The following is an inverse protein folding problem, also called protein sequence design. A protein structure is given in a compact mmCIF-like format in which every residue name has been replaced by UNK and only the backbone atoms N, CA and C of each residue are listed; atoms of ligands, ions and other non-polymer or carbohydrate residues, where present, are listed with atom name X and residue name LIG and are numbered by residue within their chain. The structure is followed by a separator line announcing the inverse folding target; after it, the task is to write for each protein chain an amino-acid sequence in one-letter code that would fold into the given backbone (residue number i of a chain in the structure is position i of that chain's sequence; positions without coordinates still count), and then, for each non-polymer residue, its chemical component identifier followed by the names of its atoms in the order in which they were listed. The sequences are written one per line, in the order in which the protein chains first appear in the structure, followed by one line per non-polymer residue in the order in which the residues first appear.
data_IF_674388264724
#
_entry.id   IF_674388264724
#
_cell.length_a   1.000
_cell.length_b   1.000
_cell.length_c   1.000
_cell.angle_alpha   90.00
_cell.angle_beta   90.00
_cell.angle_gamma   90.00
#
_symmetry.space_group_name_H-M   'P 1'
#
loop_
_entity.id
_entity.type
_entity.pdbx_description
1 polymer ?
#
# COMPACT_ATOMS: atom_id res chain seq x y z
N UNK A 1 -11.79 11.74 -13.35
CA UNK A 1 -12.65 11.42 -12.59
C UNK A 1 -13.43 10.53 -12.91
N UNK A 2 -13.97 9.37 -12.48
CA UNK A 2 -14.77 8.62 -13.34
C UNK A 2 -15.94 8.07 -12.12
N UNK A 3 -16.70 7.03 -12.07
CA UNK A 3 -17.75 6.28 -11.59
C UNK A 3 -16.95 4.81 -10.71
N UNK A 4 -17.16 4.82 -9.65
CA UNK A 4 -16.85 3.51 -8.68
C UNK A 4 -16.89 2.59 -9.51
N UNK A 5 -15.84 1.03 -9.36
CA UNK A 5 -16.78 -0.08 -9.63
C UNK A 5 -17.49 -0.61 -9.33
N UNK A 6 -18.49 -1.64 -9.52
CA UNK A 6 -18.81 -2.46 -8.69
C UNK A 6 -18.13 -2.83 -7.32
N UNK A 7 -18.39 -2.52 -5.99
CA UNK A 7 -17.66 -3.02 -5.14
C UNK A 7 -18.32 -3.78 -3.92
N UNK A 8 -19.08 -4.12 -4.22
CA UNK A 8 -20.32 -4.80 -3.63
C UNK A 8 -20.89 -6.17 -3.97
N UNK A 9 -19.83 -6.87 -4.68
CA UNK A 9 -20.00 -8.18 -5.21
C UNK A 9 -18.64 -8.40 -5.43
N UNK A 10 -18.49 -9.87 -5.90
CA UNK A 10 -16.99 -10.49 -6.32
C UNK A 10 -17.07 -10.32 -7.85
N UNK A 11 -18.09 -10.16 -8.73
CA UNK A 11 -18.27 -10.44 -9.75
C UNK A 11 -17.94 -8.88 -10.23
N UNK A 12 -16.94 -8.44 -10.65
CA UNK A 12 -16.64 -7.29 -11.59
C UNK A 12 -17.11 -6.46 -12.66
N UNK A 13 -17.70 -7.46 -13.08
CA UNK A 13 -18.70 -7.06 -14.19
C UNK A 13 -19.89 -7.02 -13.97
N UNK A 14 -20.45 -7.32 -12.70
CA UNK A 14 -21.92 -7.20 -12.00
C UNK A 14 -22.85 -5.93 -12.17
N UNK A 15 -24.04 -6.02 -13.50
CA UNK A 15 -24.80 -4.84 -13.66
C UNK A 15 -25.49 -4.57 -12.63
N UNK A 16 -25.80 -5.60 -11.68
CA UNK A 16 -26.95 -5.57 -10.47
C UNK A 16 -26.64 -4.15 -9.95
N UNK A 17 -28.14 -3.50 -9.55
CA UNK A 17 -27.63 -1.90 -8.83
C UNK A 17 -26.97 -2.32 -7.63
N UNK A 18 -27.55 -3.39 -7.01
CA UNK A 18 -27.04 -3.67 -5.30
C UNK A 18 -25.12 -4.03 -5.46
N UNK A 19 -24.89 -4.33 -6.45
CA UNK A 19 -23.01 -4.23 -6.87
C UNK A 19 -22.50 -3.23 -6.58
N UNK A 20 -23.55 -1.62 -6.90
CA UNK A 20 -22.79 -0.97 -6.10
C UNK A 20 -22.75 -0.59 -5.23
N UNK A 21 -22.11 0.30 -4.54
CA UNK A 21 -21.88 0.93 -3.29
C UNK A 21 -22.73 2.38 -3.02
N UNK A 22 -23.15 2.56 -2.07
CA UNK A 22 -24.17 3.67 -1.91
C UNK A 22 -23.28 4.45 -1.17
N UNK A 23 -22.51 5.50 -2.31
CA UNK A 23 -21.72 6.26 -1.73
C UNK A 23 -22.09 7.98 -2.97
N UNK A 24 -22.77 8.62 -2.27
CA UNK A 24 -23.24 9.94 -3.41
C UNK A 24 -22.20 10.72 -3.74
N UNK A 25 -21.96 11.24 -4.72
CA UNK A 25 -20.77 12.14 -5.21
C UNK A 25 -19.25 11.43 -5.04
N UNK A 26 -19.33 10.25 -4.72
CA UNK A 26 -17.84 9.26 -4.67
C UNK A 26 -17.35 9.61 -6.63
N UNK A 27 -16.53 9.71 -6.64
CA UNK A 27 -15.45 9.57 -7.42
C UNK A 27 -13.87 8.73 -8.19
N UNK A 28 -13.34 8.66 -8.66
CA UNK A 28 -11.89 7.45 -8.47
C UNK A 28 -11.30 8.03 -9.93
N UNK A 29 -10.22 7.69 -9.71
CA UNK A 29 -9.18 8.08 -10.57
C UNK A 29 -9.72 7.19 -11.96
N UNK A 30 -9.58 7.21 -13.15
CA UNK A 30 -10.13 6.15 -14.01
C UNK A 30 -9.10 5.30 -14.23
N UNK A 31 -7.60 5.34 -14.31
CA UNK A 31 -6.86 4.36 -14.70
C UNK A 31 -6.69 3.27 -13.45
N UNK A 32 -6.67 4.11 -12.21
CA UNK A 32 -6.86 3.23 -11.27
C UNK A 32 -8.33 1.99 -11.02
N UNK A 33 -9.34 2.78 -11.46
CA UNK A 33 -10.28 1.91 -11.29
C UNK A 33 -10.46 0.69 -12.45
N UNK A 34 -9.55 1.15 -13.85
CA UNK A 34 -9.00 -0.14 -14.61
C UNK A 34 -8.43 -0.70 -14.41
N UNK A 35 -7.30 -0.12 -13.70
CA UNK A 35 -6.75 -1.44 -13.13
C UNK A 35 -6.53 -2.60 -12.38
N UNK A 36 -7.93 -2.44 -10.95
CA UNK A 36 -8.54 -2.74 -10.35
C UNK A 36 -9.50 -4.19 -10.97
N UNK A 37 -10.02 -3.40 -11.93
CA UNK A 37 -11.17 -4.00 -12.99
C UNK A 37 -10.42 -4.92 -13.67
N UNK A 38 -9.72 -5.16 -13.95
CA UNK A 38 -8.28 -6.19 -14.76
C UNK A 38 -8.05 -7.34 -14.07
N UNK A 39 -7.48 -7.01 -12.41
CA UNK A 39 -7.10 -7.25 -11.80
C UNK A 39 -8.09 -8.40 -10.84
N UNK A 40 -9.31 -7.79 -11.16
CA UNK A 40 -10.41 -8.62 -10.76
C UNK A 40 -10.92 -10.02 -11.81
N UNK A 41 -10.90 -9.57 -13.13
CA UNK A 41 -11.16 -10.46 -13.66
C UNK A 41 -10.37 -11.73 -13.70
N UNK A 42 -8.58 -11.76 -13.59
CA UNK A 42 -8.21 -12.74 -13.02
C UNK A 42 -8.08 -13.47 -11.89
N UNK A 43 -8.99 -12.56 -10.74
CA UNK A 43 -8.12 -13.68 -9.47
C UNK A 43 -9.49 -13.77 -8.86
N UNK A 44 -11.05 -12.84 -9.63
CA UNK A 44 -11.86 -13.33 -8.76
C UNK A 44 -12.49 -14.59 -8.43
N UNK A 45 -12.60 -15.52 -9.59
CA UNK A 45 -13.05 -16.52 -8.85
C UNK A 45 -12.57 -18.01 -8.29
N UNK A 46 -10.72 -17.81 -7.92
CA UNK A 46 -10.04 -18.00 -6.81
C UNK A 46 -9.89 -17.27 -5.99
N UNK A 47 -10.33 -16.07 -5.84
CA UNK A 47 -10.81 -15.00 -4.40
C UNK A 47 -12.15 -15.87 -3.96
N UNK A 48 -13.52 -15.88 -4.49
CA UNK A 48 -14.63 -16.42 -3.99
C UNK A 48 -14.17 -18.42 -3.36
N UNK A 49 -13.26 -18.73 -4.06
CA UNK A 49 -13.13 -20.20 -3.89
C UNK A 49 -11.91 -20.26 -2.33
N UNK A 50 -10.87 -19.38 -2.83
CA UNK A 50 -10.18 -19.27 -1.54
C UNK A 50 -11.22 -18.85 0.19
N UNK A 51 -11.93 -17.97 0.03
CA UNK A 51 -12.59 -17.30 1.18
C UNK A 51 -13.38 -17.79 1.45
N UNK A 52 -14.35 -19.11 0.57
CA UNK A 52 -15.22 -20.08 0.80
C UNK A 52 -14.64 -21.19 1.80
N UNK A 53 -13.20 -21.51 1.07
CA UNK A 53 -12.38 -23.11 1.94
C UNK A 53 -11.59 -22.43 3.27
N UNK A 54 -11.67 -21.04 3.24
CA UNK A 54 -10.55 -20.67 4.52
C UNK A 54 -11.28 -19.45 5.31
N UNK A 55 -12.36 -19.78 6.12
CA UNK A 55 -13.02 -18.87 7.20
C UNK A 55 -12.59 -18.78 8.49
N UNK A 56 -11.86 -19.71 8.66
CA UNK A 56 -10.82 -19.19 9.96
C UNK A 56 -9.37 -18.51 10.07
N UNK A 57 -9.05 -17.94 8.42
CA UNK A 57 -8.07 -17.46 8.71
C UNK A 57 -7.72 -15.75 8.75
N UNK A 58 -6.88 -15.31 9.23
CA UNK A 58 -6.95 -13.40 8.93
C UNK A 58 -6.93 -12.68 7.38
N UNK A 59 -7.37 -12.06 7.23
CA UNK A 59 -7.44 -11.73 5.94
C UNK A 59 -6.30 -10.43 6.02
N UNK A 60 -5.35 -10.57 5.34
CA UNK A 60 -4.79 -9.07 5.31
C UNK A 60 -4.32 -9.12 3.33
N UNK A 61 -4.98 -7.95 3.30
CA UNK A 61 -4.74 -6.92 1.91
C UNK A 61 -3.52 -5.94 2.13
N UNK A 62 -2.42 -6.34 1.24
CA UNK A 62 -1.56 -5.21 0.77
C UNK A 62 -1.37 -4.84 -0.77
N UNK A 63 -0.57 -3.81 -1.18
CA UNK A 63 -0.10 -3.38 -1.88
C UNK A 63 1.09 -2.24 -1.67
N UNK A 64 1.65 -2.09 -3.29
CA UNK A 64 2.66 -1.15 -3.02
C UNK A 64 2.66 -0.46 -4.50
N UNK A 65 2.46 1.00 -4.73
CA UNK A 65 2.22 2.05 -5.64
C UNK A 65 0.96 1.66 -6.14
N UNK A 66 0.63 1.21 -7.61
CA UNK A 66 -0.49 0.85 -8.31
C UNK A 66 -0.88 -0.34 -7.40
N UNK A 67 0.08 -1.72 -7.04
CA UNK A 67 -0.75 -2.02 -6.16
C UNK A 67 -1.61 -1.62 -5.03
N UNK A 68 -0.80 -1.16 -3.86
CA UNK A 68 -2.04 -0.20 -3.31
C UNK A 68 -3.28 0.21 -3.66
N UNK A 69 -2.88 0.65 -4.46
CA UNK A 69 -4.78 1.21 -5.19
C UNK A 69 -5.56 0.10 -5.15
N UNK A 70 -4.82 -1.02 -5.96
CA UNK A 70 -5.97 -2.11 -6.38
C UNK A 70 -6.05 -3.07 -4.92
N UNK A 71 -5.35 -3.00 -3.73
CA UNK A 71 -5.45 -3.56 -2.51
C UNK A 71 -6.28 -2.67 -1.62
N UNK A 72 -6.23 -1.31 -1.93
CA UNK A 72 -7.67 -0.88 -1.51
C UNK A 72 -9.01 -0.91 -2.01
N UNK A 73 -8.90 -1.22 -3.12
CA UNK A 73 -10.15 -1.90 -3.54
C UNK A 73 -10.47 -2.56 -2.89
N UNK A 74 -10.07 -3.73 -3.39
CA UNK A 74 -10.26 -5.64 -2.56
C UNK A 74 -10.50 -5.01 -1.41
N UNK A 75 -9.73 -4.32 -0.31
CA UNK A 75 -9.77 -4.31 1.22
C UNK A 75 -11.41 -3.25 1.27
N UNK A 76 -11.89 -2.64 0.44
CA UNK A 76 -13.17 -2.03 0.62
C UNK A 76 -14.43 -2.94 0.05
N UNK A 77 -14.05 -3.71 -1.15
CA UNK A 77 -14.52 -4.62 -1.71
C UNK A 77 -15.00 -6.01 -0.61
N UNK A 78 -14.62 -6.43 0.25
CA UNK A 78 -13.65 -7.31 1.15
C UNK A 78 -14.96 -7.08 2.40
N UNK A 79 -14.71 -5.62 3.06
CA UNK A 79 -15.74 -4.74 3.93
C UNK A 79 -16.97 -5.16 3.95
N UNK A 80 -17.47 -4.32 2.48
CA UNK A 80 -18.73 -4.52 1.81
C UNK A 80 -19.44 -5.81 1.88
N UNK A 81 -18.66 -7.08 1.59
CA UNK A 81 -19.25 -8.15 1.45
C UNK A 81 -18.75 -8.60 3.37
N UNK A 82 -18.82 -8.23 4.00
CA UNK A 82 -18.98 -8.43 5.48
C UNK A 82 -17.93 -9.42 6.17
N UNK A 83 -16.37 -9.22 5.10
CA UNK A 83 -15.00 -9.31 5.72
C UNK A 83 -14.40 -8.69 6.63
N UNK A 84 -13.58 -8.58 7.43
CA UNK A 84 -12.98 -7.67 8.35
C UNK A 84 -11.43 -8.04 7.88
N UNK A 85 -11.00 -7.63 6.16
CA UNK A 85 -9.92 -7.64 6.33
C UNK A 85 -8.68 -6.69 7.45
N UNK A 86 -7.33 -6.62 7.26
CA UNK A 86 -6.64 -5.81 7.49
C UNK A 86 -5.95 -5.37 6.19
N UNK A 87 -6.09 -3.84 5.93
CA UNK A 87 -5.55 -3.41 4.59
C UNK A 87 -3.75 -2.76 5.55
N UNK A 88 -2.68 -3.23 4.58
CA UNK A 88 -1.49 -2.14 4.43
C UNK A 88 -0.95 -2.32 3.45
N UNK A 89 -1.14 -1.21 3.11
CA UNK A 89 -0.74 -0.13 1.74
C UNK A 89 0.81 0.86 1.79
N UNK A 90 2.00 0.68 1.14
CA UNK A 90 3.16 1.04 0.84
C UNK A 90 2.79 1.85 -0.02
N UNK A 91 3.23 3.49 0.10
CA UNK A 91 3.33 4.22 -1.40
C UNK A 91 2.27 4.74 -2.09
N UNK A 92 1.13 4.52 -0.90
CA UNK A 92 -0.25 4.09 -2.11
C UNK A 92 -0.33 5.75 -2.51
N UNK A 93 -1.06 5.85 -4.14
CA UNK A 93 -1.32 7.28 -4.51
C UNK A 93 -2.72 7.72 -4.01
N UNK A 94 -2.92 8.98 -3.90
CA UNK A 94 -4.22 9.39 -3.51
C UNK A 94 -5.56 9.13 -4.83
N UNK A 95 -6.65 8.45 -4.67
CA UNK A 95 -7.53 7.04 -5.16
C UNK A 95 -8.45 8.17 -5.82
N UNK A 96 -9.12 8.51 -4.80
CA UNK A 96 -10.63 9.44 -4.90
C UNK A 96 -10.84 10.93 -4.73
N UNK A 97 -11.65 11.50 -4.61
CA UNK A 97 -12.50 12.78 -4.44
C UNK A 97 -12.43 12.09 -2.70
N UNK A 98 -12.74 13.47 -1.88
CA UNK A 98 -12.82 13.69 -0.53
C UNK A 98 -14.10 12.96 0.05
N UNK A 99 -15.58 12.56 -0.77
CA UNK A 99 -17.07 11.98 -0.75
C UNK A 99 -16.02 10.73 -0.76
N UNK A 100 -15.40 9.99 -1.87
CA UNK A 100 -14.40 8.51 -1.73
C UNK A 100 -14.09 8.46 -0.48
N UNK A 101 -12.92 9.23 -0.22
CA UNK A 101 -12.10 8.99 1.08
C UNK A 101 -12.43 9.00 2.40
N UNK A 102 -13.74 9.56 2.50
CA UNK A 102 -14.73 10.00 3.57
C UNK A 102 -15.38 8.23 3.80
N UNK A 103 -16.07 7.59 2.71
CA UNK A 103 -16.71 6.54 2.39
C UNK A 103 -15.91 5.18 3.01
N UNK A 104 -14.38 5.61 2.27
CA UNK A 104 -13.49 4.51 3.21
C UNK A 104 -13.16 4.65 4.16
N UNK A 105 -13.19 5.94 4.93
CA UNK A 105 -12.44 6.48 6.29
C UNK A 105 -14.06 5.72 6.95
N UNK A 106 -15.13 5.75 6.79
CA UNK A 106 -16.24 5.08 7.77
C UNK A 106 -16.33 3.82 7.57
N UNK A 107 -15.78 3.18 6.59
CA UNK A 107 -15.40 1.37 6.91
C UNK A 107 -14.78 0.98 7.49
N UNK A 108 -13.47 1.49 7.75
CA UNK A 108 -12.40 1.54 8.58
C UNK A 108 -12.06 1.42 9.62
N UNK A 109 -12.48 3.15 9.86
CA UNK A 109 -12.36 3.67 11.18
C UNK A 109 -13.41 3.74 12.00
N UNK A 110 -13.65 3.95 13.58
CA UNK A 110 -14.85 4.53 13.94
C UNK A 110 -14.79 6.03 13.56
N UNK A 111 -16.64 6.47 14.10
CA UNK A 111 -17.22 8.30 13.59
C UNK A 111 -15.96 9.04 14.83
N UNK A 112 -15.90 9.58 14.29
CA UNK A 112 -14.45 11.11 14.82
C UNK A 112 -13.30 10.48 15.09
N UNK A 113 -12.54 9.01 14.47
CA UNK A 113 -11.65 8.72 14.91
C UNK A 113 -10.71 10.02 13.77
N UNK A 114 -9.15 10.40 14.20
CA UNK A 114 -7.99 10.83 13.28
C UNK A 114 -7.82 10.10 12.31
N UNK A 115 -7.34 8.79 12.81
CA UNK A 115 -6.25 8.01 11.99
C UNK A 115 -4.81 7.79 13.02
N UNK A 116 -4.71 8.45 14.43
CA UNK A 116 -3.84 9.13 14.82
C UNK A 116 -3.12 7.95 16.02
N UNK A 117 -4.23 7.13 16.55
CA UNK A 117 -4.25 5.88 17.23
C UNK A 117 -3.92 4.68 16.51
N UNK A 118 -2.84 4.21 17.03
CA UNK A 118 -2.46 2.60 16.05
C UNK A 118 -3.13 1.81 18.01
N UNK A 119 -4.51 0.97 17.24
CA UNK A 119 -5.00 -0.20 18.41
C UNK A 119 -4.88 -1.36 18.13
N UNK A 120 -5.33 -2.38 18.22
CA UNK A 120 -5.73 -3.81 17.98
C UNK A 120 -6.24 -4.07 17.21
N UNK A 121 -7.45 -3.08 17.01
CA UNK A 121 -8.83 -2.98 16.31
C UNK A 121 -8.69 -2.18 14.89
N UNK A 122 -7.81 -1.66 15.39
CA UNK A 122 -7.13 -0.51 13.55
C UNK A 122 -6.90 -1.47 12.29
N UNK A 123 -7.45 -1.80 11.26
CA UNK A 123 -7.77 -2.26 10.02
C UNK A 123 -7.01 -1.66 8.48
N UNK A 124 -6.72 -0.35 8.80
CA UNK A 124 -6.07 0.32 7.47
C UNK A 124 -5.09 1.19 7.83
N UNK A 125 -3.97 1.39 7.28
CA UNK A 125 -2.66 1.40 7.25
C UNK A 125 -1.97 2.09 6.29
N UNK A 126 -2.16 3.09 5.84
CA UNK A 126 -1.23 3.83 4.63
C UNK A 126 0.07 4.36 5.04
N UNK A 127 1.04 3.23 4.68
CA UNK A 127 2.58 3.22 5.10
C UNK A 127 3.10 4.45 3.44
N UNK A 128 3.77 5.87 4.30
CA UNK A 128 4.45 6.84 3.09
C UNK A 128 5.57 6.90 4.16
N UNK A 129 6.47 6.76 2.66
CA UNK A 129 7.84 7.54 2.99
C UNK A 129 8.40 8.63 2.56
N UNK A 130 9.08 9.31 3.07
CA UNK A 130 9.96 10.60 3.13
C UNK A 130 10.52 10.64 1.36
N UNK A 131 9.71 11.82 0.97
CA UNK A 131 9.72 12.33 -0.30
C UNK A 131 9.32 11.78 -1.35
N UNK A 132 8.50 10.52 -1.26
CA UNK A 132 7.90 9.55 -2.84
C UNK A 132 6.74 10.74 -3.13
N UNK A 133 7.33 10.82 -4.57
CA UNK A 133 5.90 11.70 -5.45
C UNK A 133 4.96 11.11 -5.32
N UNK A 134 4.55 9.91 -5.87
CA UNK A 134 2.98 9.21 -5.85
C UNK A 134 2.49 9.39 -4.94
N UNK A 135 3.04 9.12 -3.75
CA UNK A 135 1.93 9.61 -2.35
C UNK A 135 0.94 10.72 -2.48
N UNK A 136 1.58 11.93 -3.27
CA UNK A 136 1.06 13.28 -3.32
C UNK A 136 0.33 13.06 -4.81
N UNK A 137 0.24 12.13 -5.17
CA UNK A 137 -0.17 12.13 -6.69
C UNK A 137 -1.58 11.24 -6.60
N UNK A 138 -2.59 11.65 -7.28
CA UNK A 138 -2.83 13.31 -8.19
C UNK A 138 -3.27 13.86 -7.24
N UNK A 139 -2.90 15.22 -8.04
CA UNK A 139 -3.47 16.57 -7.71
C UNK A 139 -4.90 16.37 -7.54
N UNK A 140 -5.71 17.37 -6.51
CA UNK A 140 -7.36 17.28 -6.84
C UNK A 140 -7.98 16.46 -6.34
N UNK A 141 -7.45 14.93 -5.65
CA UNK A 141 -7.60 13.77 -5.01
C UNK A 141 -7.68 13.98 -3.07
N UNK A 142 -7.98 12.94 -2.34
CA UNK A 142 -7.40 13.12 -0.97
C UNK A 142 -7.45 12.08 -0.99
N UNK A 143 -6.80 11.65 -0.13
CA UNK A 143 -6.31 10.47 0.99
C UNK A 143 -7.48 10.39 1.86
N UNK A 144 -7.24 8.79 2.44
CA UNK A 144 -7.72 8.26 3.45
C UNK A 144 -7.26 8.58 4.66
N UNK A 145 -7.68 8.20 6.05
CA UNK A 145 -6.79 8.10 7.39
C UNK A 145 -6.07 7.18 6.99
N UNK A 146 -5.44 7.13 8.71
CA UNK A 146 -4.61 6.04 8.72
C UNK A 146 -3.03 5.88 8.03
N UNK A 147 -2.51 7.02 8.18
CA UNK A 147 -1.05 7.57 7.54
C UNK A 147 0.14 6.90 8.49
N UNK A 148 1.03 5.98 8.12
CA UNK A 148 1.76 5.59 9.35
C UNK A 148 3.45 6.19 8.26
N UNK A 149 4.64 7.26 8.71
CA UNK A 149 5.10 7.85 7.80
C UNK A 149 6.21 7.65 8.07
N UNK A 150 7.59 7.08 7.17
CA UNK A 150 8.56 6.69 7.35
C UNK A 150 9.48 8.08 6.90
N UNK A 151 9.79 8.88 8.28
CA UNK A 151 10.45 10.05 7.89
C UNK A 151 11.80 9.66 7.68
N UNK A 152 13.03 8.68 7.82
CA UNK A 152 13.81 8.29 7.42
C UNK A 152 14.28 8.63 6.21
N UNK A 153 15.46 9.01 5.79
CA UNK A 153 15.33 9.56 3.72
C UNK A 153 15.83 8.23 3.16
N UNK A 154 16.21 7.28 3.87
CA UNK A 154 16.62 5.91 2.76
C UNK A 154 15.26 4.91 2.75
N UNK A 155 14.22 5.21 3.93
CA UNK A 155 13.06 4.28 4.25
C UNK A 155 12.98 2.53 3.95
N UNK A 156 14.76 2.40 4.39
CA UNK A 156 15.41 1.05 4.72
C UNK A 156 15.90 0.47 6.32
N UNK A 157 15.27 -0.51 6.42
CA UNK A 157 15.53 -0.10 8.32
C UNK A 157 15.67 0.65 8.78
N UNK A 158 14.16 1.81 8.66
CA UNK A 158 14.36 2.87 9.81
C UNK A 158 14.00 2.19 10.82
N UNK A 159 14.74 2.98 11.70
CA UNK A 159 14.79 2.69 13.16
C UNK A 159 12.96 3.54 13.45
N UNK A 160 12.84 2.82 14.59
CA UNK A 160 10.78 2.88 14.78
C UNK A 160 10.96 4.46 15.63
N UNK A 161 11.88 5.35 15.66
CA UNK A 161 11.49 6.18 16.03
C UNK A 161 11.53 7.60 14.95
N UNK A 162 11.84 6.58 14.06
CA UNK A 162 11.78 7.99 12.22
C UNK A 162 10.43 7.29 11.85
N UNK A 163 9.44 6.28 12.68
CA UNK A 163 8.14 6.02 12.00
C UNK A 163 7.17 6.29 13.27
N UNK A 164 6.82 7.34 12.23
CA UNK A 164 5.23 8.37 12.84
C UNK A 164 4.09 8.01 12.25
N UNK A 165 3.00 7.79 13.55
CA UNK A 165 1.28 7.65 12.80
C UNK A 165 0.95 8.93 13.00
N UNK A 166 0.18 9.53 11.85
CA UNK A 166 -0.43 10.65 11.53
C UNK A 166 -1.69 11.03 11.26
N UNK A 167 -2.58 11.86 12.28
CA UNK A 167 -3.57 12.37 12.04
C UNK A 167 -4.32 13.12 11.17
N UNK A 168 -5.24 12.41 10.79
CA UNK A 168 -6.01 12.94 9.55
C UNK A 168 -5.47 12.85 8.01
N UNK A 169 -6.21 12.86 6.84
CA UNK A 169 -5.67 12.26 5.40
C UNK A 169 -4.54 13.02 5.29
N UNK A 170 -4.26 14.20 5.21
CA UNK A 170 -3.04 15.21 4.50
C UNK A 170 -2.74 16.36 6.08
N UNK A 171 -1.56 15.55 6.92
CA UNK A 171 -1.10 16.52 7.94
C UNK A 171 0.40 17.24 7.34
N UNK A 172 0.55 18.22 7.75
CA UNK A 172 1.90 18.85 7.48
C UNK A 172 3.03 18.31 8.54
N UNK A 173 2.63 17.61 9.63
CA UNK A 173 4.02 16.69 10.09
C UNK A 173 4.08 15.78 9.80
N UNK A 174 3.87 15.05 8.32
CA UNK A 174 3.94 14.20 7.53
C UNK A 174 4.56 14.49 6.39
N UNK A 175 4.16 13.35 5.58
CA UNK A 175 4.06 13.49 3.87
C UNK A 175 4.22 14.38 3.58
N UNK A 176 3.15 15.04 3.59
CA UNK A 176 2.52 16.25 2.98
C UNK A 176 3.23 17.48 3.30
N UNK A 177 3.53 17.68 4.37
CA UNK A 177 4.55 18.15 5.02
C UNK A 177 5.88 18.33 4.57
N UNK A 178 6.34 17.64 4.82
CA UNK A 178 7.70 17.07 3.97
C UNK A 178 8.35 16.88 2.54
N UNK A 179 7.10 17.15 1.57
CA UNK A 179 7.39 16.98 0.83
C UNK A 179 8.36 18.29 -0.62
N UNK A 180 8.90 17.80 -0.81
CA UNK A 180 10.03 18.53 -1.25
C UNK A 180 10.50 18.41 -3.05
N UNK A 181 9.86 18.93 -3.81
CA UNK A 181 9.75 18.83 -5.47
C UNK A 181 10.69 19.24 -6.14
N UNK A 182 11.85 19.63 -5.10
CA UNK A 182 12.86 20.34 -5.84
C UNK A 182 14.16 19.48 -5.83
N UNK A 183 14.38 18.22 -4.88
CA UNK A 183 14.89 17.17 -4.50
C UNK A 183 14.78 15.80 -5.58
N UNK A 184 14.54 16.26 -7.14
CA UNK A 184 13.94 15.15 -8.20
C UNK A 184 14.83 14.12 -8.40
N UNK A 185 15.88 13.92 -8.13
CA UNK A 185 16.57 12.74 -8.89
C UNK A 185 16.51 11.76 -8.35
N UNK A 186 15.40 11.35 -7.47
CA UNK A 186 15.44 10.22 -6.30
C UNK A 186 14.05 9.48 -6.63
N UNK A 187 12.98 10.54 -6.94
CA UNK A 187 11.57 9.81 -7.09
C UNK A 187 11.31 8.23 -7.29
N UNK A 188 12.52 7.55 -7.98
CA UNK A 188 11.96 5.82 -7.74
C UNK A 188 12.50 5.66 -6.64
N UNK A 189 13.73 5.94 -6.46
CA UNK A 189 14.36 5.53 -4.99
C UNK A 189 13.72 5.41 -3.81
N UNK A 190 12.79 7.15 -3.84
CA UNK A 190 12.18 7.03 -2.22
C UNK A 190 10.87 6.42 -2.41
N UNK A 191 10.38 6.22 -3.84
CA UNK A 191 9.50 5.30 -4.05
C UNK A 191 9.07 3.84 -3.91
N UNK A 192 10.65 3.56 -3.88
CA UNK A 192 10.89 2.21 -3.56
C UNK A 192 11.13 1.65 -2.13
N UNK A 193 11.99 2.69 -1.19
CA UNK A 193 12.22 2.36 -0.38
C UNK A 193 11.02 2.39 0.57
N UNK A 194 10.56 1.08 1.28
CA UNK A 194 9.74 0.92 1.85
C UNK A 194 9.51 -0.28 3.22
N UNK A 195 10.55 0.15 4.36
CA UNK A 195 11.53 -1.23 4.85
C UNK A 195 12.16 -1.64 4.53
N UNK A 196 11.65 -2.25 3.24
CA UNK A 196 12.92 -2.81 2.76
C UNK A 196 13.00 -2.50 1.11
N UNK A 197 14.17 -2.38 0.44
CA UNK A 197 13.29 -2.62 -1.27
C UNK A 197 12.56 -3.30 -1.75
N UNK A 198 11.13 -2.65 -1.94
CA UNK A 198 10.36 -3.56 -2.52
C UNK A 198 10.31 -3.90 -3.80
N UNK A 199 11.47 -3.43 -4.94
CA UNK A 199 11.59 -3.71 -6.63
C UNK A 199 12.70 -4.73 -6.50
N UNK A 200 13.24 -5.51 -5.72
CA UNK A 200 14.06 -6.58 -5.71
C UNK A 200 13.56 -7.90 -6.70
N UNK A 201 12.39 -8.33 -6.78
CA UNK A 201 12.26 -8.97 -8.00
C UNK A 201 12.32 -8.20 -9.39
N UNK A 202 11.23 -7.13 -9.70
CA UNK A 202 11.50 -6.67 -11.02
C UNK A 202 12.85 -6.15 -11.43
N UNK A 203 13.78 -6.03 -10.36
CA UNK A 203 15.25 -5.80 -11.38
C UNK A 203 16.37 -7.38 -11.36
N UNK A 204 15.95 -8.19 -11.37
CA UNK A 204 16.19 -10.12 -11.45
C UNK A 204 17.91 -10.20 -10.84
N UNK A 205 17.30 -9.40 -9.54
CA UNK A 205 18.70 -9.06 -8.48
C UNK A 205 18.36 -10.72 -7.82
N UNK A 206 19.25 -11.14 -7.66
CA UNK A 206 18.71 -12.74 -7.26
C UNK A 206 18.80 -12.79 -5.50
N UNK A 207 17.68 -13.71 -5.18
CA UNK A 207 16.43 -12.87 -3.83
C UNK A 207 17.02 -13.64 -2.93
N UNK A 208 18.83 -14.58 -2.44
CA UNK A 208 18.44 -15.08 -1.45
C UNK A 208 19.78 -14.67 -0.58
N UNK A 209 20.24 -13.72 -1.15
CA UNK A 209 21.36 -13.36 0.02
C UNK A 209 21.11 -12.20 0.70
N UNK A 210 19.60 -10.97 0.11
CA UNK A 210 20.00 -9.70 0.13
C UNK A 210 18.60 -9.30 1.36
N UNK A 211 18.02 -10.72 1.58
CA UNK A 211 17.03 -10.59 2.87
C UNK A 211 17.87 -11.01 4.20
N UNK A 212 18.09 -10.02 5.03
CA UNK A 212 18.26 -9.82 6.29
C UNK A 212 16.95 -10.57 6.96
N UNK A 213 16.62 -11.81 7.26
CA UNK A 213 15.22 -12.46 7.68
C UNK A 213 15.46 -11.99 9.01
N UNK A 214 14.93 -11.27 10.06
CA UNK A 214 15.13 -11.43 11.61
C UNK A 214 15.14 -12.57 11.89
N UNK A 215 15.92 -13.26 12.88
CA UNK A 215 16.66 -14.71 13.03
C UNK A 215 15.36 -15.31 13.56
N UNK A 216 14.54 -16.41 12.81
CA UNK A 216 13.10 -17.06 13.34
C UNK A 216 13.88 -17.87 14.45
N UNK A 217 14.01 -17.70 15.29
CA UNK A 217 14.25 -18.44 16.96
C UNK A 217 13.29 -19.84 16.42
N UNK A 218 13.47 -20.63 16.08
CA UNK A 218 13.10 -22.10 15.51
C UNK A 218 13.60 -23.26 14.80
N UNK A 219 14.74 -23.93 14.86
CA UNK A 219 15.26 -25.15 14.69
C UNK A 219 15.63 -25.10 13.25
N UNK A 220 16.71 -25.51 12.73
CA UNK A 220 16.97 -26.11 11.72
C UNK A 220 16.53 -26.08 10.41
N UNK A 221 17.61 -25.38 9.73
CA UNK A 221 18.10 -25.85 8.06
C UNK A 221 19.24 -25.20 8.04
N UNK A 222 20.38 -26.14 7.85
CA UNK A 222 21.62 -26.00 7.75
C UNK A 222 22.13 -25.36 5.66
N UNK A 223 22.33 -24.71 5.44
CA UNK A 223 23.24 -24.72 4.52
C UNK A 223 23.49 -22.69 4.42
N UNK A 224 24.60 -22.81 4.00
CA UNK A 224 25.47 -21.13 3.83
C UNK A 224 26.81 -21.77 3.82
N UNK A 225 27.36 -21.17 2.89
CA UNK A 225 28.58 -21.22 2.59
C UNK A 225 29.14 -20.02 1.93
N UNK A 226 28.61 -18.35 1.74
CA UNK A 226 28.49 -17.45 1.09
C UNK A 226 29.15 -16.54 1.44
N UNK A 227 30.23 -15.87 0.99
CA UNK A 227 31.03 -14.90 1.66
C UNK A 227 29.77 -13.42 1.67
N UNK A 228 30.69 -12.78 2.92
CA UNK A 228 30.08 -11.28 3.05
C UNK A 228 30.27 -10.23 1.89
N UNK A 229 31.07 -10.02 1.21
CA UNK A 229 32.14 -9.47 0.23
C UNK A 229 31.18 -8.88 -0.66
N UNK A 230 29.88 -9.59 -0.91
CA UNK A 230 29.02 -9.49 -2.17
C UNK A 230 27.83 -8.47 -2.32
N UNK A 231 28.00 -7.86 -1.02
CA UNK A 231 26.61 -7.34 -0.46
C UNK A 231 27.30 -5.62 -0.34
N UNK A 232 28.25 -5.29 -0.08
CA UNK A 232 28.57 -4.23 -0.38
C UNK A 232 28.72 -3.84 -1.89
N UNK A 233 28.82 -4.62 -2.95
CA UNK A 233 28.79 -4.67 -4.37
C UNK A 233 27.42 -4.53 -5.05
N UNK A 234 26.47 -4.77 -4.11
CA UNK A 234 24.59 -4.58 -4.74
C UNK A 234 24.06 -3.48 -4.13
N UNK A 235 24.89 -3.19 -3.60
CA UNK A 235 24.49 -1.51 -2.53
C UNK A 235 24.92 -0.77 -3.25
N UNK A 236 26.32 -0.70 -3.47
CA UNK A 236 26.74 0.17 -4.36
C UNK A 236 26.38 0.35 -6.20
N UNK A 237 26.28 -0.65 -6.54
CA UNK A 237 25.63 -0.75 -7.69
C UNK A 237 24.33 0.29 -7.82
N UNK A 238 23.46 0.21 -6.59
CA UNK A 238 21.91 1.04 -6.35
C UNK A 238 22.37 2.26 -6.33
N UNK A 239 23.31 2.44 -5.55
CA UNK A 239 23.91 4.26 -4.78
C UNK A 239 24.48 4.80 -6.56
N UNK A 240 25.00 3.87 -7.07
CA UNK A 240 26.10 4.36 -7.98
C UNK A 240 24.88 4.68 -9.50
N UNK A 241 24.02 3.73 -9.47
CA UNK A 241 23.34 3.98 -11.28
C UNK A 241 23.08 5.23 -11.48
N UNK A 242 23.68 6.07 -12.24
CA UNK A 242 23.64 6.63 -12.57
C UNK A 242 22.28 6.64 -13.88
N UNK A 243 21.09 6.40 -13.87
CA UNK A 243 19.94 5.92 -14.56
C UNK A 243 20.23 6.79 -16.41
N UNK A 244 20.53 6.38 -17.43
CA UNK A 244 20.45 7.24 -18.84
C UNK A 244 19.51 7.62 -19.10
N UNK A 245 18.88 8.89 -19.14
CA UNK A 245 17.35 9.50 -19.31
C UNK A 245 16.66 8.46 -20.15
#
# INVERSE_FOLDING_TARGET
MTSIPPLNTTDINSTNPSASINCPGCQVHDGFQKAYRETMVNVQDRLVDFLGNNTDYKLIVTGHSLGAVTALFMGINLKNLGYDPTLINYGQPRLGNKAFADYVDALFFKQGDDGLTINPERRMYRVTHWNDFFVGWPAGYSHTLGEVYISDPTGINAPIEDVYSCAGPENNQCHHGSFNLLERLNILKNHCGYLNWIFYCAINVDKREMMIDPPRVGKRVEHWSGKFSDVESTEGLMYEAIYPM
#
